data_IF_208259865200
#
_entry.id   IF_208259865200
#
_cell.length_a   1.000
_cell.length_b   1.000
_cell.length_c   1.000
_cell.angle_alpha   90.00
_cell.angle_beta   90.00
_cell.angle_gamma   90.00
#
_symmetry.space_group_name_H-M   'P 1'
#
loop_
_entity.id
_entity.type
_entity.pdbx_description
1 polymer ?
#
# COMPACT_ATOMS: atom_id res chain seq x y z
N UNK A 1 -18.02 3.75 12.53
CA UNK A 1 -17.71 4.33 10.79
C UNK A 1 -18.41 6.09 10.51
N UNK A 2 -16.93 6.55 10.60
CA UNK A 2 -17.58 8.63 10.47
C UNK A 2 -17.68 8.87 8.99
N UNK A 3 -18.34 8.30 8.31
CA UNK A 3 -17.82 8.38 6.30
C UNK A 3 -19.47 8.21 6.51
N UNK A 4 -19.97 7.91 7.04
CA UNK A 4 -21.55 7.28 6.98
C UNK A 4 -22.88 8.56 7.04
N UNK A 5 -23.54 8.78 5.95
CA UNK A 5 -24.37 10.01 6.40
C UNK A 5 -25.50 9.29 7.10
N UNK A 6 -26.32 10.40 7.78
CA UNK A 6 -27.11 10.70 8.88
C UNK A 6 -26.56 10.14 10.07
N UNK A 7 -25.27 9.38 10.73
CA UNK A 7 -24.86 9.40 11.33
C UNK A 7 -24.47 9.79 12.60
N UNK A 8 -24.11 10.40 13.59
CA UNK A 8 -23.39 11.19 14.78
C UNK A 8 -21.97 11.44 14.40
N UNK A 9 -20.93 12.35 14.62
CA UNK A 9 -19.79 12.12 13.93
C UNK A 9 -19.16 11.85 15.39
N UNK A 10 -19.07 11.05 16.16
CA UNK A 10 -18.10 10.60 17.14
C UNK A 10 -17.05 10.48 17.28
N UNK A 11 -16.43 11.60 17.46
CA UNK A 11 -14.67 11.41 17.65
C UNK A 11 -14.11 11.10 19.19
N UNK A 12 -13.73 9.64 19.35
CA UNK A 12 -13.30 9.34 20.54
C UNK A 12 -11.92 9.28 20.80
N UNK A 13 -11.42 8.87 22.01
CA UNK A 13 -10.04 8.53 22.40
C UNK A 13 -9.30 7.67 21.27
N UNK A 14 -10.20 6.93 20.75
CA UNK A 14 -9.87 5.75 19.49
C UNK A 14 -9.30 6.16 18.13
N UNK A 15 -10.46 6.98 17.75
CA UNK A 15 -10.56 7.84 16.85
C UNK A 15 -8.80 8.95 16.64
N UNK A 16 -8.63 9.46 17.81
CA UNK A 16 -7.96 10.42 18.53
C UNK A 16 -6.43 9.69 17.83
N UNK A 17 -6.17 8.77 18.81
CA UNK A 17 -4.87 7.74 18.70
C UNK A 17 -4.18 7.13 17.34
N UNK A 18 -5.69 6.65 16.65
CA UNK A 18 -5.36 6.58 15.14
C UNK A 18 -4.94 7.38 14.54
N UNK A 19 -5.71 8.45 14.44
CA UNK A 19 -5.14 9.84 13.50
C UNK A 19 -3.65 10.27 14.17
N UNK A 20 -3.14 10.23 15.24
CA UNK A 20 -2.02 10.55 15.37
C UNK A 20 -0.86 9.83 15.43
N UNK A 21 -1.60 8.13 15.16
CA UNK A 21 -0.29 7.21 15.08
C UNK A 21 -0.08 7.50 13.14
N UNK A 22 -1.28 7.30 12.61
CA UNK A 22 -1.04 8.09 11.01
C UNK A 22 -0.31 8.79 10.60
N UNK A 23 -0.34 10.41 11.46
CA UNK A 23 0.50 11.41 11.00
C UNK A 23 2.07 10.98 11.82
N UNK A 24 2.11 10.33 12.78
CA UNK A 24 3.68 9.97 12.96
C UNK A 24 4.35 8.99 11.71
N UNK A 25 3.71 8.28 11.34
CA UNK A 25 3.65 7.11 10.35
C UNK A 25 4.29 8.06 8.96
N UNK A 26 3.61 8.68 8.45
CA UNK A 26 3.41 9.34 7.78
C UNK A 26 4.48 11.14 8.16
N UNK A 27 5.15 10.77 9.24
CA UNK A 27 6.24 12.27 9.24
C UNK A 27 7.68 11.00 9.49
N UNK A 28 7.27 9.65 10.06
CA UNK A 28 8.60 9.31 10.52
C UNK A 28 8.76 8.43 8.89
N UNK A 29 8.51 8.36 8.19
CA UNK A 29 8.34 7.22 7.02
C UNK A 29 9.96 7.32 6.32
N UNK A 30 10.33 6.37 6.19
CA UNK A 30 11.79 6.41 5.30
C UNK A 30 11.28 6.91 4.21
N UNK A 31 12.83 8.24 3.62
CA UNK A 31 12.12 9.16 2.53
C UNK A 31 11.91 8.18 1.28
N UNK A 32 10.85 8.71 0.87
CA UNK A 32 10.95 7.79 -0.47
C UNK A 32 11.59 8.87 -1.83
N UNK A 33 12.26 7.79 -2.24
CA UNK A 33 13.23 8.28 -3.08
C UNK A 33 12.37 8.30 -4.85
N UNK A 34 13.03 9.37 -5.15
CA UNK A 34 12.66 9.08 -6.98
C UNK A 34 13.19 8.13 -7.62
N UNK A 35 11.91 7.47 -8.12
CA UNK A 35 12.45 6.44 -9.51
C UNK A 35 13.56 6.06 -10.51
N UNK A 36 14.54 5.74 -10.55
CA UNK A 36 15.67 5.93 -11.27
C UNK A 36 15.12 4.39 -12.85
N UNK A 37 14.94 5.02 -13.56
CA UNK A 37 14.51 4.05 -14.89
C UNK A 37 15.64 3.07 -15.08
N UNK A 38 16.94 3.48 -14.69
CA UNK A 38 18.26 2.58 -15.36
C UNK A 38 18.44 1.29 -13.97
N UNK A 39 17.54 1.17 -13.09
CA UNK A 39 17.74 0.06 -12.06
C UNK A 39 16.20 -0.66 -12.20
N UNK A 40 16.45 -2.06 -11.96
CA UNK A 40 15.36 -2.77 -11.83
C UNK A 40 14.65 -2.77 -10.89
N UNK A 41 13.12 -2.71 -10.48
CA UNK A 41 12.45 -2.33 -10.19
C UNK A 41 11.91 -3.42 -9.11
N UNK A 42 11.69 -3.65 -7.73
CA UNK A 42 10.84 -4.91 -6.39
C UNK A 42 9.57 -4.42 -6.41
N UNK A 43 8.84 -5.58 -6.81
CA UNK A 43 7.49 -5.20 -6.31
C UNK A 43 7.38 -5.98 -4.80
N UNK A 44 7.39 -5.50 -3.05
CA UNK A 44 6.45 -6.39 -2.45
C UNK A 44 5.28 -6.44 -2.32
N UNK A 45 4.27 -7.55 -2.52
CA UNK A 45 2.79 -7.60 -1.76
C UNK A 45 2.50 -8.37 -0.65
N UNK A 46 1.64 -7.54 -0.20
CA UNK A 46 0.89 -8.17 1.13
C UNK A 46 -0.69 -8.36 1.16
N UNK A 47 -1.32 -9.54 1.71
CA UNK A 47 -2.06 -9.62 2.39
C UNK A 47 -2.51 -10.23 3.00
N UNK A 48 -3.87 -9.07 3.59
CA UNK A 48 -4.55 -9.25 5.13
C UNK A 48 -6.04 -9.65 4.80
N UNK A 49 -7.27 -10.52 5.77
CA UNK A 49 -8.64 -10.37 5.63
C UNK A 49 -9.09 -9.52 5.62
N UNK A 50 -8.67 -8.29 5.36
CA UNK A 50 -9.46 -6.82 5.56
C UNK A 50 -8.54 -6.01 4.39
N UNK A 51 -7.54 -5.99 3.91
CA UNK A 51 -7.02 -4.99 3.12
C UNK A 51 -5.44 -5.80 2.50
N UNK A 52 -5.35 -5.21 1.31
CA UNK A 52 -4.10 -5.47 0.38
C UNK A 52 -3.27 -4.51 0.69
N UNK A 53 -1.83 -4.53 0.60
CA UNK A 53 -1.16 -3.96 0.01
C UNK A 53 0.27 -3.75 -0.49
N UNK A 54 1.25 -3.16 -1.17
CA UNK A 54 3.02 -3.41 -1.39
C UNK A 54 3.36 -2.04 -1.44
N UNK A 55 4.56 -2.09 -1.55
CA UNK A 55 5.38 -1.28 -1.84
C UNK A 55 6.70 -1.70 -3.23
N UNK A 56 6.68 -0.37 -3.83
CA UNK A 56 7.56 -0.68 -5.13
C UNK A 56 8.75 0.00 -4.17
N UNK A 57 10.06 -0.93 -4.69
CA UNK A 57 11.07 -0.01 -3.99
C UNK A 57 12.57 -0.15 -5.04
N UNK A 58 13.36 0.17 -5.02
CA UNK A 58 15.06 0.15 -5.84
C UNK A 58 16.43 -0.15 -5.15
N UNK A 59 17.09 -1.04 -5.68
CA UNK A 59 18.27 -1.04 -4.53
C UNK A 59 19.33 0.01 -5.72
N UNK A 60 20.45 0.90 -4.70
CA UNK A 60 20.79 1.45 -5.24
C UNK A 60 22.32 1.65 -4.64
N UNK A 61 22.16 0.41 -4.75
CA UNK A 61 24.06 -0.43 -3.64
C UNK A 61 23.90 0.36 -2.66
N UNK A 62 23.28 0.72 -1.78
CA UNK A 62 23.25 1.37 -0.62
C UNK A 62 21.66 0.15 0.12
N UNK A 63 21.30 -0.56 -0.48
CA UNK A 63 20.41 -1.21 0.11
C UNK A 63 18.60 -1.01 -0.84
N UNK A 64 17.72 -1.49 -0.31
CA UNK A 64 16.37 -0.77 -0.87
C UNK A 64 16.00 0.06 -0.39
N UNK A 65 15.42 0.80 -1.32
CA UNK A 65 14.91 1.88 -1.05
C UNK A 65 13.50 2.20 -1.67
N UNK A 66 12.50 2.72 -0.63
CA UNK A 66 10.68 2.52 -1.24
C UNK A 66 10.68 4.02 -1.99
N UNK A 67 10.19 3.66 -3.19
CA UNK A 67 9.54 4.60 -3.89
C UNK A 67 8.23 5.17 -3.82
N UNK A 68 7.32 4.10 -3.46
CA UNK A 68 5.57 4.13 -3.44
C UNK A 68 5.38 3.77 -2.54
N UNK A 69 4.35 3.78 -1.81
CA UNK A 69 3.23 2.37 -1.17
C UNK A 69 2.04 2.54 -1.48
N UNK A 70 1.52 1.11 -1.68
CA UNK A 70 -0.35 1.20 -2.11
C UNK A 70 -0.79 0.36 -1.25
N UNK A 71 -2.13 0.53 -1.03
CA UNK A 71 -3.14 0.15 -0.17
C UNK A 71 -4.41 0.30 -0.45
N UNK A 72 -4.87 -1.10 -0.33
CA UNK A 72 -6.16 -0.71 -1.02
C UNK A 72 -7.00 -1.96 0.33
N UNK A 73 -8.40 -1.29 1.00
CA UNK A 73 -9.73 -1.78 2.00
C UNK A 73 -10.20 -2.99 0.77
N UNK A 74 -10.29 -4.03 1.65
CA UNK A 74 -10.98 -5.13 0.68
C UNK A 74 -12.50 -4.80 0.71
N UNK A 75 -13.77 -4.98 0.08
CA UNK A 75 -14.68 -4.97 -0.51
C UNK A 75 -15.62 -6.23 0.58
N UNK A 76 -16.67 -6.50 0.56
CA UNK A 76 -17.23 -7.74 1.23
C UNK A 76 -17.05 -8.74 0.20
N UNK A 77 -17.20 -8.55 -1.18
CA UNK A 77 -16.81 -9.80 -2.19
C UNK A 77 -15.39 -9.80 -2.12
N UNK A 78 -14.26 -8.86 -1.91
CA UNK A 78 -13.08 -9.19 -1.89
C UNK A 78 -13.00 -10.40 -0.43
N UNK A 79 -12.95 -9.46 0.47
CA UNK A 79 -13.26 -9.98 1.71
C UNK A 79 -12.91 -11.58 1.81
N UNK A 80 -14.35 -12.31 0.84
CA UNK A 80 -14.59 -13.93 0.75
C UNK A 80 -13.44 -14.66 -0.10
N UNK A 81 -12.67 -14.00 -1.07
CA UNK A 81 -11.82 -14.48 -1.22
C UNK A 81 -10.95 -15.54 -0.64
N UNK A 82 -10.26 -16.54 -1.11
CA UNK A 82 -9.33 -17.54 -0.56
C UNK A 82 -8.41 -16.38 -0.29
N UNK A 83 -7.43 -17.12 0.62
CA UNK A 83 -6.06 -16.63 1.15
C UNK A 83 -5.49 -16.18 -0.23
N UNK A 84 -5.17 -16.95 -1.29
CA UNK A 84 -4.19 -17.28 -2.30
C UNK A 84 -4.94 -16.37 -3.44
N UNK A 85 -6.01 -16.48 -3.50
CA UNK A 85 -6.35 -14.98 -4.37
C UNK A 85 -6.17 -13.75 -4.11
N UNK A 86 -6.92 -14.09 -2.64
CA UNK A 86 -6.31 -12.12 -2.01
C UNK A 86 -4.88 -12.34 -1.97
N UNK A 87 -3.95 -12.83 -2.26
CA UNK A 87 -2.30 -12.50 -2.35
C UNK A 87 -2.22 -11.76 -4.13
N UNK A 88 -2.54 -12.47 -4.90
CA UNK A 88 -2.68 -12.73 -6.21
C UNK A 88 -3.40 -11.31 -6.36
N UNK A 89 -4.76 -10.82 -5.89
CA UNK A 89 -5.21 -9.66 -5.57
C UNK A 89 -4.31 -8.71 -5.77
N UNK A 90 -3.40 -8.48 -4.31
CA UNK A 90 -2.92 -7.94 -3.99
C UNK A 90 -1.69 -6.91 -5.28
N UNK A 91 -1.14 -8.42 -5.55
CA UNK A 91 -0.16 -7.98 -6.81
C UNK A 91 -0.96 -7.64 -8.21
N UNK A 92 -1.92 -7.72 -8.34
CA UNK A 92 -2.90 -7.15 -9.32
C UNK A 92 -2.74 -5.20 -9.40
N UNK A 93 -3.36 -5.24 -8.09
CA UNK A 93 -3.76 -3.74 -7.38
C UNK A 93 -2.05 -2.94 -7.40
N UNK A 94 -1.31 -3.40 -7.11
CA UNK A 94 0.01 -3.13 -7.34
C UNK A 94 0.60 -2.52 -8.74
N UNK A 95 0.48 -4.13 -9.84
CA UNK A 95 1.06 -3.81 -11.03
C UNK A 95 0.17 -2.75 -11.60
N UNK A 96 -1.53 -2.92 -11.29
CA UNK A 96 -2.12 -1.90 -12.29
C UNK A 96 -1.76 -0.04 -11.56
N UNK A 97 -1.74 -0.20 -10.17
CA UNK A 97 -1.50 1.08 -9.42
C UNK A 97 0.05 1.87 -10.25
N UNK A 98 1.40 0.87 -10.03
CA UNK A 98 2.40 1.89 -10.71
C UNK A 98 2.96 1.39 -12.41
N UNK A 99 1.81 1.11 -13.05
CA UNK A 99 1.63 0.32 -14.43
C UNK A 99 2.68 1.72 -15.10
N UNK A 100 2.57 3.32 -14.36
CA UNK A 100 3.80 3.71 -15.24
C UNK A 100 4.94 4.13 -15.08
N UNK A 101 5.57 3.22 -13.83
CA UNK A 101 7.05 2.67 -13.60
C UNK A 101 7.40 1.08 -13.90
N UNK A 102 6.37 0.34 -14.07
CA UNK A 102 6.50 -1.31 -14.21
C UNK A 102 6.73 -1.50 -15.84
N UNK A 103 5.20 -0.59 -16.75
CA UNK A 103 5.34 -1.39 -17.79
C UNK A 103 6.52 -0.72 -19.03
N UNK A 104 7.16 -2.42 -19.64
CA UNK A 104 8.36 -2.57 -19.98
C UNK A 104 9.57 -2.12 -19.67
N UNK A 105 9.54 -2.52 -18.17
CA UNK A 105 10.62 -2.38 -16.99
C UNK A 105 10.53 -4.01 -16.86
N UNK A 106 12.01 -4.03 -16.72
CA UNK A 106 12.34 -5.42 -15.53
C UNK A 106 11.95 -5.09 -14.10
N UNK A 107 11.39 -6.45 -13.56
CA UNK A 107 11.19 -6.06 -12.05
C UNK A 107 11.00 -7.62 -11.54
N UNK A 108 11.01 -8.00 -10.21
CA UNK A 108 10.87 -8.69 -9.53
C UNK A 108 10.10 -8.59 -8.33
#
# INVERSE_FOLDING_TARGET
DLMRDNTPFVWTLKQQTAFMLLKQALTSAPVLRLPDFTLPFIVVTDASMVAVGGVIMQNDGNGERPIAYESKKLNDAEIRYPVHEQEFYAIIICLRSWRCYLEGMEFT
#
